data_IF_056678185420
#
_entry.id   IF_056678185420
#
_cell.length_a   1.000
_cell.length_b   1.000
_cell.length_c   1.000
_cell.angle_alpha   90.00
_cell.angle_beta   90.00
_cell.angle_gamma   90.00
#
_symmetry.space_group_name_H-M   'P 1'
#
loop_
_entity.id
_entity.type
_entity.pdbx_description
1 polymer ?
#
# COMPACT_ATOMS: atom_id res chain seq x y z
N UNK A 1 -21.38 34.62 -24.25
CA UNK A 1 -21.30 34.28 -22.31
C UNK A 1 -21.44 32.82 -21.67
N UNK A 2 -22.99 32.44 -21.91
CA UNK A 2 -23.58 31.18 -21.62
C UNK A 2 -22.50 29.46 -21.65
N UNK A 3 -21.93 30.05 -22.82
CA UNK A 3 -20.68 28.55 -23.40
C UNK A 3 -19.42 28.70 -22.12
N UNK A 4 -18.88 29.69 -21.87
CA UNK A 4 -17.99 30.03 -20.86
C UNK A 4 -18.53 29.70 -19.47
N UNK A 5 -19.31 30.27 -19.12
CA UNK A 5 -20.10 29.39 -17.80
C UNK A 5 -19.81 28.32 -17.56
N UNK A 6 -20.41 27.55 -18.42
CA UNK A 6 -20.61 26.62 -18.40
C UNK A 6 -19.44 25.25 -18.59
N UNK A 7 -18.24 25.81 -19.34
CA UNK A 7 -17.04 25.52 -19.25
C UNK A 7 -16.39 25.93 -18.19
N UNK A 8 -16.15 26.76 -17.45
CA UNK A 8 -15.86 27.29 -16.29
C UNK A 8 -16.31 26.39 -15.35
N UNK A 9 -17.63 26.04 -14.73
CA UNK A 9 -18.13 25.25 -14.14
C UNK A 9 -17.45 23.84 -14.30
N UNK A 10 -17.69 23.22 -15.33
CA UNK A 10 -17.27 21.95 -15.72
C UNK A 10 -16.12 21.51 -14.94
N UNK A 11 -15.06 22.97 -15.43
CA UNK A 11 -13.56 22.93 -15.25
C UNK A 11 -12.91 22.93 -13.21
N UNK A 12 -14.05 23.45 -13.24
CA UNK A 12 -13.93 23.37 -11.55
C UNK A 12 -14.49 22.72 -10.91
N UNK A 13 -15.72 21.76 -11.38
CA UNK A 13 -16.24 20.56 -10.64
C UNK A 13 -14.71 19.22 -11.33
N UNK A 14 -14.99 19.47 -12.28
CA UNK A 14 -13.26 18.44 -12.37
C UNK A 14 -12.34 18.79 -11.92
N UNK A 15 -11.82 19.82 -11.73
CA UNK A 15 -10.65 19.97 -10.56
C UNK A 15 -11.07 19.87 -9.21
N UNK A 16 -12.08 20.22 -8.49
CA UNK A 16 -12.84 19.88 -6.99
C UNK A 16 -12.60 18.23 -7.03
N UNK A 17 -13.12 17.57 -7.67
CA UNK A 17 -13.60 15.90 -7.41
C UNK A 17 -11.84 15.78 -7.71
N UNK A 18 -10.73 15.57 -8.73
CA UNK A 18 -9.61 15.72 -8.61
C UNK A 18 -8.87 15.81 -7.41
N UNK A 19 -8.85 17.15 -6.79
CA UNK A 19 -8.44 17.64 -5.61
C UNK A 19 -8.70 16.26 -4.05
N UNK A 20 -10.27 16.02 -4.56
CA UNK A 20 -10.62 15.15 -3.18
C UNK A 20 -10.30 13.58 -3.57
N UNK A 21 -10.00 13.37 -4.31
CA UNK A 21 -9.82 11.97 -4.71
C UNK A 21 -7.89 12.09 -4.31
N UNK A 22 -7.47 12.81 -4.70
CA UNK A 22 -6.04 12.51 -4.29
C UNK A 22 -5.68 12.86 -2.81
N UNK A 23 -6.96 13.58 -2.03
CA UNK A 23 -6.80 13.82 -0.70
C UNK A 23 -6.99 12.70 0.16
N UNK A 24 -7.59 11.84 -0.32
CA UNK A 24 -8.19 10.48 -0.25
C UNK A 24 -7.22 9.57 0.27
N UNK A 25 -6.48 9.62 -1.33
CA UNK A 25 -5.14 8.90 -1.23
C UNK A 25 -3.70 9.06 -0.49
N UNK A 26 -3.72 10.42 -0.10
CA UNK A 26 -2.85 10.71 0.78
C UNK A 26 -2.97 10.89 2.53
N UNK A 27 -4.40 10.48 2.66
CA UNK A 27 -4.82 10.08 3.85
C UNK A 27 -4.87 8.94 4.47
N UNK A 28 -4.96 7.94 3.45
CA UNK A 28 -5.09 6.42 3.05
C UNK A 28 -3.74 5.87 3.33
N UNK A 29 -2.67 6.37 2.40
CA UNK A 29 -1.19 6.61 2.63
C UNK A 29 -0.64 6.43 3.35
N UNK A 30 -1.12 7.81 4.83
CA UNK A 30 -0.59 8.02 5.98
C UNK A 30 -0.95 7.52 7.06
N UNK A 31 -2.49 6.69 7.15
CA UNK A 31 -2.87 6.08 7.79
C UNK A 31 -2.14 4.17 7.53
N UNK A 32 -1.33 4.33 6.64
CA UNK A 32 -0.74 3.45 6.42
C UNK A 32 0.67 2.97 6.95
N UNK A 33 0.93 4.50 6.63
CA UNK A 33 2.66 4.77 7.58
C UNK A 33 2.47 4.31 8.71
N UNK A 34 1.21 5.26 9.68
CA UNK A 34 0.85 5.06 11.26
C UNK A 34 0.75 3.11 11.21
N UNK A 35 -0.01 2.51 10.59
CA UNK A 35 -0.24 1.50 10.83
C UNK A 35 0.98 0.19 10.61
N UNK A 36 2.07 0.61 9.89
CA UNK A 36 3.04 0.09 9.03
C UNK A 36 3.88 0.16 10.66
N UNK A 37 4.18 1.54 10.98
CA UNK A 37 4.78 1.34 12.46
C UNK A 37 4.13 0.69 13.66
N UNK A 38 2.97 1.06 13.48
CA UNK A 38 2.33 0.30 15.09
C UNK A 38 2.51 -0.91 14.97
N UNK A 39 2.45 -1.76 13.80
CA UNK A 39 2.68 -2.85 13.47
C UNK A 39 3.85 -3.52 13.67
N UNK A 40 4.70 -2.59 13.99
CA UNK A 40 6.58 -3.33 13.84
C UNK A 40 6.85 -3.45 12.51
N UNK A 41 6.22 -3.36 11.46
CA UNK A 41 7.05 -3.88 10.09
C UNK A 41 8.45 -3.48 9.73
N UNK A 42 8.55 -1.98 10.26
CA UNK A 42 9.65 -1.51 10.14
C UNK A 42 10.75 -1.49 10.82
N UNK A 43 10.83 -2.84 11.70
CA UNK A 43 11.97 -3.54 12.70
C UNK A 43 12.19 -4.21 11.71
N UNK A 44 12.12 -5.31 10.84
CA UNK A 44 12.40 -6.57 10.01
C UNK A 44 12.67 -5.85 8.47
N UNK A 45 11.74 -4.60 7.88
CA UNK A 45 11.81 -3.93 6.58
C UNK A 45 12.40 -3.11 6.78
N UNK A 46 13.03 -2.65 5.57
CA UNK A 46 14.07 -1.51 6.01
C UNK A 46 15.16 -0.79 6.41
N UNK A 47 15.09 -1.97 7.74
CA UNK A 47 16.55 -1.52 8.97
C UNK A 47 16.54 -2.71 9.18
N UNK A 48 15.71 -3.96 8.79
CA UNK A 48 16.33 -5.64 9.60
C UNK A 48 17.13 -6.17 8.50
N UNK A 49 16.80 -7.73 9.03
CA UNK A 49 17.27 -8.68 8.21
C UNK A 49 16.32 -9.23 7.14
N UNK A 50 15.47 -8.62 7.33
CA UNK A 50 13.95 -8.55 5.95
C UNK A 50 14.33 -7.64 4.59
N UNK A 51 13.33 -8.06 3.47
CA UNK A 51 12.91 -7.61 2.24
C UNK A 51 12.90 -6.00 2.30
N UNK A 52 13.60 -5.19 1.51
CA UNK A 52 12.93 -4.07 1.17
C UNK A 52 12.07 -3.85 -0.03
N UNK A 53 10.81 -3.24 0.85
CA UNK A 53 9.33 -2.84 0.13
C UNK A 53 9.01 -2.15 -0.84
N UNK A 54 10.51 -1.02 -1.40
CA UNK A 54 10.03 -0.08 -1.96
C UNK A 54 9.49 -0.34 -3.90
N UNK A 55 9.08 -1.44 -4.07
CA UNK A 55 8.86 -2.27 -5.32
C UNK A 55 7.82 -3.44 -4.62
N UNK A 56 7.63 -3.34 -3.76
CA UNK A 56 6.73 -4.75 -3.83
C UNK A 56 5.70 -4.97 -4.10
N UNK A 57 5.04 -3.74 -4.28
CA UNK A 57 3.39 -3.84 -5.12
C UNK A 57 3.56 -4.08 -6.77
N UNK A 58 4.89 -3.65 -7.33
CA UNK A 58 5.25 -4.08 -8.59
C UNK A 58 5.90 -5.05 -8.88
N UNK A 59 5.65 -6.16 -7.56
CA UNK A 59 6.79 -7.25 -8.37
C UNK A 59 5.00 -8.08 -7.78
N UNK A 60 4.32 -7.82 -7.26
CA UNK A 60 3.18 -9.01 -6.48
C UNK A 60 1.75 -8.20 -6.70
N UNK A 61 0.31 -9.21 -6.99
CA UNK A 61 -0.35 -8.62 -7.09
C UNK A 61 -0.68 -8.05 -5.55
N UNK A 62 -1.31 -7.11 -5.83
CA UNK A 62 -2.30 -6.33 -4.62
C UNK A 62 -2.95 -7.36 -3.87
N UNK A 63 -3.96 -8.12 -4.16
CA UNK A 63 -4.51 -8.99 -3.43
C UNK A 63 -3.59 -10.19 -2.51
N UNK A 64 -2.55 -10.79 -2.96
CA UNK A 64 -1.89 -11.36 -2.59
C UNK A 64 -1.39 -10.95 -1.68
N UNK A 65 -1.06 -9.55 -2.01
CA UNK A 65 -0.03 -8.81 -0.64
C UNK A 65 -1.18 -8.51 0.31
N UNK A 66 -2.24 -8.26 0.25
CA UNK A 66 -3.34 -8.10 1.61
C UNK A 66 -3.58 -9.42 2.41
N UNK A 67 -3.54 -10.47 1.61
CA UNK A 67 -3.55 -11.97 1.95
C UNK A 67 -2.73 -12.20 2.97
N UNK A 68 -1.13 -11.91 2.51
CA UNK A 68 -0.17 -12.47 3.15
C UNK A 68 0.18 -11.41 4.28
N UNK A 69 0.00 -9.86 3.97
CA UNK A 69 0.00 -9.17 5.37
C UNK A 69 -0.63 -9.67 6.53
N UNK A 70 -2.29 -10.06 6.27
CA UNK A 70 -3.37 -10.45 7.49
C UNK A 70 -2.73 -12.29 8.00
N UNK A 71 -2.28 -12.81 6.89
CA UNK A 71 -2.24 -14.00 7.34
C UNK A 71 -1.06 -14.77 6.69
N UNK A 72 0.32 -14.68 6.85
CA UNK A 72 1.68 -14.97 6.50
C UNK A 72 1.88 -16.92 6.08
N UNK A 73 1.31 -17.44 7.14
CA UNK A 73 1.56 -18.48 7.23
C UNK A 73 0.44 -19.64 6.35
N UNK A 74 -0.58 -19.16 6.04
CA UNK A 74 -1.26 -18.80 5.16
C UNK A 74 -0.89 -19.07 3.71
N UNK A 75 -0.60 -18.40 3.50
CA UNK A 75 -0.14 -17.92 2.18
C UNK A 75 1.38 -18.70 1.61
N UNK A 76 2.31 -18.95 2.86
CA UNK A 76 3.44 -20.14 2.73
C UNK A 76 2.83 -21.44 2.48
N UNK A 77 1.59 -22.26 3.18
CA UNK A 77 0.76 -23.28 3.31
C UNK A 77 0.44 -23.42 2.13
N UNK A 78 -0.04 -22.65 1.36
CA UNK A 78 -0.57 -22.46 0.12
C UNK A 78 0.49 -22.37 -1.23
N UNK A 79 1.71 -22.32 -1.23
CA UNK A 79 2.77 -22.23 -1.72
C UNK A 79 3.76 -23.29 -1.71
N UNK A 80 3.34 -24.65 -0.90
CA UNK A 80 4.06 -25.64 -0.47
C UNK A 80 5.03 -24.97 0.92
N UNK A 81 5.02 -24.28 1.25
CA UNK A 81 6.01 -24.00 2.59
C UNK A 81 7.55 -22.73 1.50
N UNK A 82 7.04 -22.39 0.11
CA UNK A 82 8.20 -21.67 -0.36
C UNK A 82 8.11 -20.18 -0.13
N UNK A 83 9.15 -19.45 0.42
CA UNK A 83 8.65 -17.86 0.83
C UNK A 83 8.03 -16.84 -0.61
N UNK A 84 7.75 -15.87 -0.45
CA UNK A 84 7.36 -15.08 -1.41
C UNK A 84 8.95 -14.52 -1.60
N UNK A 85 9.84 -14.03 -1.07
CA UNK A 85 11.14 -13.60 -1.57
C UNK A 85 12.23 -14.66 -1.50
N UNK A 86 12.59 -15.21 -2.02
CA UNK A 86 13.97 -16.18 -1.71
C UNK A 86 15.22 -15.92 -0.82
N UNK A 87 15.83 -16.54 -0.53
CA UNK A 87 16.78 -16.15 0.61
C UNK A 87 16.10 -15.72 1.81
N UNK A 88 14.82 -14.85 2.31
CA UNK A 88 14.28 -14.30 3.29
C UNK A 88 13.78 -15.41 4.01
N UNK A 89 13.75 -15.14 5.38
CA UNK A 89 12.96 -16.02 6.76
C UNK A 89 11.60 -15.76 6.19
N UNK A 90 10.96 -16.57 6.64
CA UNK A 90 9.13 -16.27 7.28
C UNK A 90 8.72 -15.32 7.78
N UNK A 91 7.61 -14.23 7.21
CA UNK A 91 7.28 -13.32 7.98
C UNK A 91 6.45 -13.78 9.05
N UNK A 92 6.34 -13.12 10.17
CA UNK A 92 5.78 -13.57 11.64
C UNK A 92 4.45 -13.45 11.05
N UNK A 93 3.41 -13.78 11.96
CA UNK A 93 2.27 -13.21 11.78
C UNK A 93 1.95 -11.93 12.69
N UNK A 94 1.48 -10.77 12.07
CA UNK A 94 1.67 -9.67 12.58
C UNK A 94 -0.15 -8.80 13.58
N UNK A 95 -0.47 -10.11 13.27
CA UNK A 95 -2.44 -10.02 13.32
C UNK A 95 -3.19 -8.24 12.71
N UNK A 96 -2.56 -8.05 11.60
CA UNK A 96 -3.02 -7.23 10.58
C UNK A 96 -4.36 -7.36 10.63
N UNK A 97 -5.40 -6.89 10.61
CA UNK A 97 -6.57 -6.52 10.24
C UNK A 97 -6.97 -6.26 8.18
N UNK A 98 -8.06 -6.57 7.67
CA UNK A 98 -8.26 -6.49 6.34
C UNK A 98 -7.98 -4.71 6.22
N UNK A 99 -8.37 -3.89 6.81
CA UNK A 99 -8.30 -2.35 7.00
C UNK A 99 -6.86 -2.45 6.81
N UNK A 100 -6.00 -2.66 7.90
CA UNK A 100 -4.65 -2.68 8.08
C UNK A 100 -3.88 -2.87 6.59
N UNK A 101 -4.43 -3.99 6.10
CA UNK A 101 -3.81 -4.71 5.39
C UNK A 101 -3.28 -3.60 3.86
N UNK A 102 -5.29 -3.17 3.83
CA UNK A 102 -5.31 -1.93 2.57
C UNK A 102 -4.86 -0.76 3.18
N UNK A 103 -4.53 -0.44 3.96
CA UNK A 103 -3.96 0.86 4.35
C UNK A 103 -2.77 0.95 4.03
N UNK A 104 -1.99 -0.07 4.25
CA UNK A 104 -0.40 -0.81 4.17
C UNK A 104 -0.08 -0.73 2.67
N UNK A 105 -0.98 -1.42 1.74
CA UNK A 105 -0.51 -1.54 0.51
C UNK A 105 -0.90 -0.29 -0.02
N UNK A 106 -1.82 0.75 0.33
CA UNK A 106 -2.21 2.24 -0.26
C UNK A 106 -0.60 2.70 0.36
N UNK A 107 0.13 2.81 1.64
CA UNK A 107 1.04 3.58 1.67
C UNK A 107 2.12 2.94 0.98
N UNK A 108 2.63 1.42 0.71
CA UNK A 108 3.40 1.45 -0.13
C UNK A 108 3.30 1.43 -1.46
N UNK A 109 1.87 1.82 -2.41
CA UNK A 109 2.32 2.39 -3.78
C UNK A 109 2.30 3.84 -3.49
N UNK A 110 2.38 4.61 -2.25
CA UNK A 110 2.72 5.72 -2.51
C UNK A 110 4.17 6.06 -2.36
N UNK A 111 4.59 5.14 -1.47
CA UNK A 111 6.16 5.09 -1.44
C UNK A 111 6.92 4.74 -2.77
N UNK A 112 6.15 3.55 -3.40
CA UNK A 112 6.87 3.41 -4.77
C UNK A 112 6.91 4.27 -5.46
N UNK A 113 5.60 5.46 -5.87
CA UNK A 113 5.72 6.33 -6.49
C UNK A 113 6.75 7.21 -6.28
N UNK A 114 7.20 7.43 -5.32
CA UNK A 114 7.76 8.67 -4.59
C UNK A 114 9.55 8.41 -5.11
N UNK A 115 9.54 6.97 -5.64
CA UNK A 115 10.90 6.58 -5.40
C UNK A 115 11.62 6.46 -7.56
N UNK A 116 9.96 6.82 -7.81
CA UNK A 116 10.47 7.00 -9.17
C UNK A 116 10.62 8.25 -10.02
N UNK A 117 10.42 9.60 -8.79
CA UNK A 117 10.90 11.02 -8.97
C UNK A 117 12.31 11.24 -9.46
#
# INVERSE_FOLDING_TARGET
MEMNRKLITVAIVLALGAGLALYDRLTIASRGEQTFTRLGCGGCHFSGGGPNLTHVVRRHDPKLLVKFIQNPGAVYRERNNQPLNPGYMYMPNMNATAQDADEIIAYLKELDKQQQQ
#
